data_IF_024297850399
#
_entry.id   IF_024297850399
#
_cell.length_a   1.000
_cell.length_b   1.000
_cell.length_c   1.000
_cell.angle_alpha   90.00
_cell.angle_beta   90.00
_cell.angle_gamma   90.00
#
_symmetry.space_group_name_H-M   'P 1'
#
loop_
_entity.id
_entity.type
_entity.pdbx_description
1 polymer ?
#
# COMPACT_ATOMS: atom_id res chain seq x y z
N UNK A 1 -22.63 -21.10 0.42
CA UNK A 1 -21.78 -19.54 1.03
C UNK A 1 -22.50 -18.97 1.70
N UNK A 2 -22.03 -18.95 2.85
CA UNK A 2 -22.83 -17.72 3.84
C UNK A 2 -22.63 -16.25 3.65
N UNK A 3 -23.18 -15.55 3.92
CA UNK A 3 -23.34 -14.44 3.19
C UNK A 3 -23.14 -13.33 4.43
N UNK A 4 -22.04 -14.01 5.53
CA UNK A 4 -21.58 -13.05 6.55
C UNK A 4 -20.51 -12.91 6.75
N UNK A 5 -19.67 -12.99 5.61
CA UNK A 5 -18.08 -12.86 5.93
C UNK A 5 -17.30 -12.04 5.04
N UNK A 6 -18.17 -10.87 4.13
CA UNK A 6 -17.82 -9.65 3.64
C UNK A 6 -17.82 -8.23 4.67
N UNK A 7 -16.25 -7.66 4.97
CA UNK A 7 -16.61 -6.65 6.11
C UNK A 7 -16.88 -5.43 5.54
N UNK A 8 -17.82 -5.27 6.29
CA UNK A 8 -18.77 -3.80 6.14
C UNK A 8 -18.02 -2.57 5.74
N UNK A 9 -18.51 -2.39 4.43
CA UNK A 9 -17.35 -0.76 3.92
C UNK A 9 -17.56 -0.04 5.06
N UNK A 10 -18.15 0.18 5.79
CA UNK A 10 -17.75 1.33 7.13
C UNK A 10 -16.36 1.30 7.54
N UNK A 11 -16.19 -0.74 8.16
CA UNK A 11 -15.51 -1.03 8.54
C UNK A 11 -13.61 -0.89 7.66
N UNK A 12 -13.93 -1.32 6.51
CA UNK A 12 -12.51 -0.47 5.53
C UNK A 12 -12.01 0.36 5.54
N UNK A 13 -13.12 1.27 5.94
CA UNK A 13 -13.05 2.69 5.32
C UNK A 13 -12.42 3.20 6.29
N UNK A 14 -12.50 2.83 7.71
CA UNK A 14 -11.85 3.41 8.94
C UNK A 14 -10.69 2.45 9.41
N UNK A 15 -10.10 1.65 8.86
CA UNK A 15 -8.89 0.86 8.39
C UNK A 15 -8.11 1.44 8.07
N UNK A 16 -8.67 2.07 6.16
CA UNK A 16 -7.84 3.01 5.23
C UNK A 16 -7.53 4.20 5.75
N UNK A 17 -8.44 5.02 6.39
CA UNK A 17 -8.61 6.08 7.16
C UNK A 17 -7.13 5.89 8.39
N UNK A 18 -7.07 4.96 9.05
CA UNK A 18 -5.75 4.77 10.08
C UNK A 18 -4.75 3.99 9.29
N UNK A 19 -4.64 3.95 8.42
CA UNK A 19 -3.64 3.70 7.25
C UNK A 19 -2.48 4.00 6.81
N UNK A 20 -3.43 5.61 6.03
CA UNK A 20 -3.22 6.41 5.56
C UNK A 20 -3.10 5.88 3.98
N UNK A 21 -4.08 4.90 3.96
CA UNK A 21 -4.24 4.15 1.92
C UNK A 21 -5.47 4.89 1.98
N UNK A 22 -5.50 4.38 0.24
CA UNK A 22 -6.95 5.03 -0.11
C UNK A 22 -7.80 3.60 0.15
N UNK A 23 -9.16 3.72 0.48
CA UNK A 23 -10.34 2.89 0.67
C UNK A 23 -10.54 2.21 -0.19
N UNK A 24 -10.29 2.82 -1.49
CA UNK A 24 -10.66 1.78 -3.13
C UNK A 24 -9.57 1.02 -3.23
N UNK A 25 -8.42 0.94 -2.70
CA UNK A 25 -7.65 -0.21 -2.68
C UNK A 25 -7.91 -1.37 -1.42
N UNK A 26 -9.10 -1.73 -0.69
CA UNK A 26 -9.80 -2.79 -0.24
C UNK A 26 -10.75 -3.16 -1.25
N UNK A 27 -11.25 -2.56 -2.24
CA UNK A 27 -12.36 -2.92 -3.06
C UNK A 27 -11.79 -3.04 -4.61
N UNK A 28 -10.60 -2.65 -4.89
CA UNK A 28 -10.26 -2.96 -6.15
C UNK A 28 -9.86 -4.43 -6.59
N UNK A 29 -10.92 -5.37 -5.87
CA UNK A 29 -10.49 -6.55 -7.01
C UNK A 29 -9.91 -6.65 -8.27
N UNK A 30 -8.81 -7.57 -7.98
CA UNK A 30 -7.53 -8.19 -8.80
C UNK A 30 -7.08 -6.56 -10.11
N UNK A 31 -6.35 -5.73 -9.43
CA UNK A 31 -5.18 -5.60 -10.29
C UNK A 31 -4.19 -6.53 -9.96
N UNK A 32 -3.63 -7.09 -11.16
CA UNK A 32 -2.93 -8.13 -11.44
C UNK A 32 -2.33 -8.48 -10.09
N UNK A 33 -1.99 -10.11 -9.51
CA UNK A 33 -1.29 -10.39 -8.49
C UNK A 33 0.07 -9.99 -8.56
N UNK A 34 0.93 -9.24 -9.46
CA UNK A 34 2.18 -8.67 -9.89
C UNK A 34 1.96 -7.13 -8.66
N UNK A 35 0.71 -6.09 -9.43
CA UNK A 35 0.82 -5.42 -8.73
C UNK A 35 0.53 -4.81 -7.16
N UNK A 36 -0.29 -6.07 -7.11
CA UNK A 36 -0.29 -6.45 -5.44
C UNK A 36 1.56 -6.62 -4.58
N UNK A 37 2.11 -7.82 -5.35
CA UNK A 37 3.27 -7.81 -5.17
C UNK A 37 3.87 -7.17 -4.73
N UNK A 38 4.63 -6.15 -5.90
CA UNK A 38 5.32 -5.17 -5.96
C UNK A 38 5.28 -4.68 -4.80
N UNK A 39 3.75 -4.05 -4.41
CA UNK A 39 3.24 -3.08 -2.95
C UNK A 39 3.97 -3.77 -2.07
N UNK A 40 4.08 -4.97 -1.76
CA UNK A 40 3.87 -5.69 -0.53
C UNK A 40 5.11 -6.20 -0.70
N UNK A 41 6.63 -5.92 -1.62
CA UNK A 41 7.28 -6.25 -1.67
C UNK A 41 8.28 -4.90 -1.57
N UNK A 42 7.22 -3.39 -1.49
CA UNK A 42 8.22 -2.52 -1.61
C UNK A 42 7.76 -2.36 0.19
N UNK A 43 6.66 -2.73 0.71
CA UNK A 43 6.48 -2.74 2.47
C UNK A 43 7.63 -3.15 3.15
N UNK A 44 8.01 -4.73 2.83
CA UNK A 44 9.00 -5.44 3.04
C UNK A 44 10.16 -4.84 3.38
N UNK A 45 10.75 -4.33 2.38
CA UNK A 45 12.15 -3.50 1.90
C UNK A 45 11.87 -2.56 2.77
N UNK A 46 11.30 -1.54 2.73
CA UNK A 46 10.72 -0.19 3.49
C UNK A 46 10.81 -0.64 5.49
N UNK A 47 10.03 -1.80 5.58
CA UNK A 47 10.31 -2.39 6.96
C UNK A 47 11.74 -2.60 7.74
N UNK A 48 12.75 -3.24 6.36
CA UNK A 48 13.74 -3.60 6.87
C UNK A 48 15.17 -2.44 6.79
N UNK A 49 14.17 -1.60 6.88
CA UNK A 49 15.37 0.10 6.74
C UNK A 49 15.21 0.42 8.06
N UNK A 50 16.19 0.34 8.72
CA UNK A 50 16.12 0.90 10.54
C UNK A 50 17.06 1.50 11.06
N UNK A 51 16.69 2.92 10.10
CA UNK A 51 17.32 4.21 10.37
C UNK A 51 16.71 4.88 9.70
N UNK A 52 16.48 6.20 10.61
CA UNK A 52 15.87 7.23 9.68
C UNK A 52 15.91 8.03 8.19
N UNK A 53 18.01 7.99 8.65
CA UNK A 53 18.09 8.81 7.50
C UNK A 53 18.12 7.87 5.99
N UNK A 54 18.01 6.27 6.62
CA UNK A 54 17.81 5.25 5.56
C UNK A 54 16.97 5.60 4.68
N UNK A 55 15.46 5.47 5.58
CA UNK A 55 14.36 5.79 4.91
C UNK A 55 13.62 6.99 4.48
N UNK A 56 14.64 8.31 5.00
CA UNK A 56 14.42 9.41 3.70
C UNK A 56 15.42 9.11 2.68
N UNK A 57 16.38 8.70 2.31
CA UNK A 57 17.08 8.34 1.17
C UNK A 57 16.14 7.34 0.33
N UNK A 58 15.40 6.45 0.74
CA UNK A 58 14.46 5.43 0.13
C UNK A 58 13.35 6.62 -0.21
N UNK A 59 12.28 7.12 0.50
CA UNK A 59 11.84 7.87 -0.35
C UNK A 59 12.32 9.16 -1.08
N UNK A 60 13.27 9.66 -0.87
CA UNK A 60 13.75 10.35 -2.32
C UNK A 60 14.08 10.06 -3.65
N UNK A 61 14.50 9.05 -3.46
CA UNK A 61 14.57 8.29 -4.69
C UNK A 61 13.17 7.58 -5.07
N UNK A 62 12.17 7.37 -4.25
CA UNK A 62 10.85 6.62 -4.83
C UNK A 62 10.29 8.52 -5.65
N UNK A 63 11.01 9.37 -4.93
CA UNK A 63 10.13 10.71 -5.35
C UNK A 63 10.25 11.32 -6.54
N UNK A 64 12.03 11.14 -6.92
CA UNK A 64 12.72 11.47 -8.39
C UNK A 64 12.33 10.31 -9.37
N UNK A 65 12.00 9.27 -8.85
CA UNK A 65 11.58 8.02 -10.18
C UNK A 65 9.67 8.76 -10.43
N UNK A 66 9.17 8.98 -9.63
CA UNK A 66 7.42 9.87 -9.81
C UNK A 66 7.75 10.89 -11.00
N UNK A 67 8.56 11.71 -10.39
CA UNK A 67 9.35 12.88 -10.66
C UNK A 67 10.06 12.98 -12.89
N UNK A 68 10.32 11.90 -12.55
CA UNK A 68 11.21 11.18 -13.85
C UNK A 68 9.76 10.70 -15.01
N UNK A 69 8.91 11.94 -15.45
CA UNK A 69 8.04 11.48 -16.35
C UNK A 69 8.42 10.48 -17.08
N UNK A 70 8.49 9.16 -17.10
CA UNK A 70 7.95 8.06 -18.35
C UNK A 70 7.27 8.42 -19.63
#
# INVERSE_FOLDING_TARGET
MNEMDKPDRATLRRLAEALGVPVEQFFKNAMSTEATADGDECLRLWLSIRTAEGRARALKMLREIVEEKA
#
